data_IF_435241819164
#
_entry.id   IF_435241819164
#
_cell.length_a   1.000
_cell.length_b   1.000
_cell.length_c   1.000
_cell.angle_alpha   90.00
_cell.angle_beta   90.00
_cell.angle_gamma   90.00
#
_symmetry.space_group_name_H-M   'P 1'
#
loop_
_entity.id
_entity.type
_entity.pdbx_description
1 polymer ?
#
# COMPACT_ATOMS: atom_id res chain seq x y z
N UNK A 1 -20.49 2.33 -25.75
CA UNK A 1 -19.13 2.58 -25.99
C UNK A 1 -18.59 3.45 -25.27
N UNK A 2 -19.20 4.59 -24.56
CA UNK A 2 -18.47 4.98 -23.04
C UNK A 2 -18.25 4.20 -22.46
N UNK A 3 -18.34 3.08 -21.65
CA UNK A 3 -17.93 2.59 -20.51
C UNK A 3 -16.77 1.59 -21.31
N UNK A 4 -16.51 1.35 -22.16
CA UNK A 4 -15.26 -0.05 -22.32
C UNK A 4 -14.14 0.97 -22.70
N UNK A 5 -14.43 2.62 -23.16
CA UNK A 5 -13.10 3.34 -23.28
C UNK A 5 -12.89 4.07 -21.67
N UNK A 6 -13.73 3.59 -20.69
CA UNK A 6 -13.06 4.23 -19.25
C UNK A 6 -12.55 3.23 -18.77
N UNK A 7 -12.99 1.84 -19.04
CA UNK A 7 -12.67 0.68 -18.35
C UNK A 7 -11.84 0.50 -19.16
N UNK A 8 -11.21 0.28 -20.10
CA UNK A 8 -9.79 0.87 -20.82
C UNK A 8 -8.85 1.43 -19.93
N UNK A 9 -9.16 2.84 -20.17
CA UNK A 9 -8.19 4.34 -19.52
C UNK A 9 -7.90 3.60 -18.05
N UNK A 10 -9.23 3.01 -17.25
CA UNK A 10 -9.20 2.76 -16.08
C UNK A 10 -7.88 1.57 -16.06
N UNK A 11 -7.83 0.59 -16.05
CA UNK A 11 -7.03 -0.67 -16.29
C UNK A 11 -5.92 -0.04 -16.89
N UNK A 12 -5.54 0.88 -17.89
CA UNK A 12 -4.36 1.26 -18.53
C UNK A 12 -3.58 2.76 -17.08
N UNK A 13 -4.64 3.06 -15.95
CA UNK A 13 -3.94 4.09 -15.55
C UNK A 13 -4.47 5.33 -15.48
N UNK A 14 -4.77 5.73 -16.61
CA UNK A 14 -5.04 6.86 -17.44
C UNK A 14 -6.81 8.19 -16.61
N UNK A 15 -7.36 6.82 -15.86
CA UNK A 15 -8.44 7.90 -14.94
C UNK A 15 -8.35 6.36 -13.52
N UNK A 16 -8.87 7.68 -13.04
CA UNK A 16 -9.02 7.12 -11.67
C UNK A 16 -10.76 6.99 -11.16
N UNK A 17 -11.27 5.82 -10.08
CA UNK A 17 -12.37 5.78 -9.68
C UNK A 17 -12.82 5.49 -8.39
N UNK A 18 -13.03 6.07 -7.62
CA UNK A 18 -13.24 6.18 -6.19
C UNK A 18 -14.60 5.82 -5.61
N UNK A 19 -14.69 4.87 -4.99
CA UNK A 19 -16.05 4.03 -4.44
C UNK A 19 -16.60 4.67 -3.03
N UNK A 20 -17.08 5.07 -2.81
CA UNK A 20 -18.14 5.88 -1.64
C UNK A 20 -17.88 4.72 -0.33
N UNK A 21 -18.02 4.94 0.98
CA UNK A 21 -17.76 3.79 1.99
C UNK A 21 -19.29 3.25 1.77
N UNK A 22 -18.92 1.82 1.98
CA UNK A 22 -20.15 0.92 1.82
C UNK A 22 -21.25 0.75 3.18
N UNK A 23 -21.15 1.82 3.94
CA UNK A 23 -22.64 1.86 4.83
C UNK A 23 -23.99 2.43 4.46
N UNK A 24 -23.41 3.29 3.39
CA UNK A 24 -24.85 4.00 2.41
C UNK A 24 -25.44 3.37 1.60
N UNK A 25 -26.73 2.26 1.85
CA UNK A 25 -27.64 2.14 1.36
C UNK A 25 -27.83 3.17 -0.52
N UNK A 26 -27.48 4.70 0.07
CA UNK A 26 -28.17 5.66 -0.63
C UNK A 26 -27.31 5.87 -2.02
N UNK A 27 -26.38 5.54 -1.56
CA UNK A 27 -25.14 5.72 -2.85
C UNK A 27 -23.93 4.48 -3.22
N UNK A 28 -25.04 3.39 -3.77
CA UNK A 28 -24.17 2.08 -4.32
C UNK A 28 -23.99 2.64 -5.73
N UNK A 29 -25.02 3.63 -6.49
CA UNK A 29 -24.25 4.36 -7.50
C UNK A 29 -23.52 5.47 -7.75
N UNK A 30 -22.92 6.16 -6.78
CA UNK A 30 -22.16 7.20 -6.44
C UNK A 30 -20.41 6.61 -6.43
N UNK A 31 -20.01 7.29 -7.94
CA UNK A 31 -18.48 6.80 -8.35
C UNK A 31 -18.18 7.75 -8.21
N UNK A 32 -17.10 8.50 -7.42
CA UNK A 32 -15.96 9.38 -8.20
C UNK A 32 -15.43 9.37 -9.49
N UNK A 33 -15.45 9.84 -10.23
CA UNK A 33 -14.66 9.73 -11.70
C UNK A 33 -13.29 10.88 -11.78
N UNK A 34 -12.12 10.06 -11.74
CA UNK A 34 -11.82 12.00 -11.89
C UNK A 34 -10.82 11.54 -13.26
N UNK A 35 -10.54 12.01 -14.53
CA UNK A 35 -10.18 11.45 -15.60
C UNK A 35 -9.51 13.30 -16.56
N UNK A 36 -8.68 13.36 -17.21
CA UNK A 36 -8.38 14.70 -18.07
C UNK A 36 -9.10 14.09 -19.13
N UNK A 37 -9.50 16.06 -19.94
CA UNK A 37 -10.20 16.32 -21.00
C UNK A 37 -10.95 15.13 -21.42
N UNK A 38 -10.98 14.44 -22.28
CA UNK A 38 -12.42 13.76 -23.15
C UNK A 38 -12.50 12.43 -22.21
N UNK A 39 -11.87 12.17 -21.69
CA UNK A 39 -12.20 10.77 -20.65
C UNK A 39 -13.28 11.17 -19.57
N UNK A 40 -12.94 12.71 -19.12
CA UNK A 40 -13.57 13.37 -18.50
C UNK A 40 -15.27 13.34 -18.45
N UNK A 41 -15.15 13.99 -19.82
CA UNK A 41 -16.94 13.68 -20.50
C UNK A 41 -17.50 12.87 -20.83
N UNK A 42 -16.25 11.84 -21.04
CA UNK A 42 -17.12 10.08 -21.02
C UNK A 42 -17.68 9.88 -20.07
N UNK A 43 -16.65 9.99 -18.99
CA UNK A 43 -17.27 9.79 -17.64
C UNK A 43 -18.79 9.88 -17.14
N UNK A 44 -18.24 11.84 -17.78
CA UNK A 44 -19.95 12.20 -17.25
C UNK A 44 -21.14 11.70 -17.82
N UNK A 45 -20.81 11.10 -19.01
CA UNK A 45 -22.19 10.40 -19.84
C UNK A 45 -22.13 9.00 -19.42
N UNK A 46 -21.30 8.52 -18.61
CA UNK A 46 -21.62 6.73 -18.12
C UNK A 46 -23.09 6.62 -17.32
N UNK A 47 -24.18 5.75 -17.96
CA UNK A 47 -25.20 5.28 -17.78
C UNK A 47 -25.22 5.09 -15.78
N UNK A 48 -26.33 4.73 -15.26
CA UNK A 48 -26.20 3.86 -14.53
C UNK A 48 -25.99 2.44 -13.89
N UNK A 49 -26.15 1.52 -14.99
CA UNK A 49 -25.85 0.40 -15.32
C UNK A 49 -24.26 0.15 -15.45
N UNK A 50 -23.73 1.09 -16.23
CA UNK A 50 -22.02 1.74 -16.53
C UNK A 50 -21.25 1.76 -15.32
N UNK A 51 -21.89 2.85 -14.28
CA UNK A 51 -21.66 3.35 -13.12
C UNK A 51 -21.29 1.73 -11.97
N UNK A 52 -22.55 1.31 -12.35
CA UNK A 52 -22.61 -0.28 -11.42
C UNK A 52 -21.70 -1.00 -11.73
N UNK A 53 -21.47 -1.39 -13.05
CA UNK A 53 -20.42 -2.28 -13.56
C UNK A 53 -19.02 -1.74 -13.31
N UNK A 54 -18.77 -0.62 -13.43
CA UNK A 54 -17.29 0.04 -12.82
C UNK A 54 -17.38 -0.18 -11.57
N UNK A 55 -18.31 -0.21 -10.83
CA UNK A 55 -18.37 -0.46 -9.29
C UNK A 55 -17.80 -1.89 -8.88
N UNK A 56 -18.39 -2.74 -9.82
CA UNK A 56 -18.34 -4.04 -9.52
C UNK A 56 -16.86 -4.97 -10.48
N UNK A 57 -16.26 -3.98 -11.12
CA UNK A 57 -15.17 -3.99 -11.73
C UNK A 57 -13.96 -3.43 -10.76
N UNK A 58 -14.11 -2.47 -10.35
CA UNK A 58 -13.12 -1.65 -9.43
C UNK A 58 -13.14 -2.80 -7.95
N UNK A 59 -14.13 -3.28 -7.30
CA UNK A 59 -14.56 -4.71 -6.28
C UNK A 59 -13.92 -5.82 -6.31
N UNK A 60 -13.65 -5.98 -7.98
CA UNK A 60 -12.98 -7.42 -8.55
C UNK A 60 -11.60 -6.75 -8.36
N UNK A 61 -11.29 -5.51 -9.07
CA UNK A 61 -9.87 -5.36 -9.43
C UNK A 61 -9.14 -5.06 -7.80
N UNK A 62 -9.94 -4.24 -6.81
CA UNK A 62 -9.72 -3.16 -5.62
C UNK A 62 -9.59 -4.52 -4.85
N UNK A 63 -9.66 -5.88 -5.00
CA UNK A 63 -9.10 -7.23 -4.04
C UNK A 63 -9.47 -7.31 -2.69
N UNK A 64 -11.32 -7.20 -2.21
CA UNK A 64 -11.68 -7.35 -1.17
C UNK A 64 -11.63 -8.63 -0.49
N UNK A 65 -10.89 -9.76 -1.66
CA UNK A 65 -10.80 -11.24 -1.01
C UNK A 65 -9.10 -11.46 -0.80
N UNK A 66 -8.80 -12.17 0.19
CA UNK A 66 -7.60 -12.58 1.11
C UNK A 66 -6.81 -13.42 -0.15
N UNK A 67 -5.52 -13.25 -0.97
CA UNK A 67 -4.66 -13.81 -1.84
C UNK A 67 -3.39 -14.44 -1.21
N UNK A 68 -2.87 -15.53 -1.63
CA UNK A 68 -1.26 -15.78 -1.16
C UNK A 68 -0.60 -14.63 -1.64
N UNK A 69 0.42 -14.05 -0.94
CA UNK A 69 1.36 -13.13 -0.79
C UNK A 69 2.46 -13.89 -1.18
N UNK A 70 3.11 -13.95 -2.03
CA UNK A 70 4.26 -14.76 -2.88
C UNK A 70 5.52 -13.83 -2.07
N UNK A 71 6.59 -14.30 -2.25
CA UNK A 71 7.79 -13.78 -1.60
C UNK A 71 8.38 -13.11 -3.20
N UNK A 72 8.33 -13.64 -4.47
CA UNK A 72 8.23 -12.69 -5.56
C UNK A 72 7.59 -11.72 -5.82
N UNK A 73 6.21 -11.61 -5.59
CA UNK A 73 5.59 -10.29 -5.66
C UNK A 73 5.99 -9.08 -4.42
N UNK A 74 6.41 -9.79 -3.76
CA UNK A 74 6.75 -8.61 -2.54
C UNK A 74 8.64 -8.29 -3.64
N UNK A 75 9.51 -9.02 -3.78
CA UNK A 75 10.22 -8.32 -4.77
C UNK A 75 10.43 -7.79 -5.85
N UNK A 76 9.34 -8.06 -6.94
CA UNK A 76 9.03 -7.44 -8.02
C UNK A 76 8.28 -5.55 -7.46
N UNK A 77 7.32 -5.58 -6.11
CA UNK A 77 7.46 -4.26 -5.81
C UNK A 77 8.34 -3.53 -5.38
N UNK A 78 9.20 -4.02 -4.82
CA UNK A 78 10.58 -3.45 -4.17
C UNK A 78 11.83 -3.12 -5.23
N UNK A 79 11.63 -4.21 -6.06
CA UNK A 79 12.55 -3.94 -7.64
C UNK A 79 11.93 -2.60 -8.12
N UNK A 80 10.79 -2.56 -8.64
CA UNK A 80 9.72 -1.18 -9.01
C UNK A 80 9.75 -0.10 -8.05
N UNK A 81 11.15 0.16 -6.95
CA UNK A 81 11.11 1.32 -5.65
C UNK A 81 9.58 1.25 -5.31
N UNK A 82 8.81 0.67 -5.01
CA UNK A 82 7.44 1.07 -4.72
C UNK A 82 7.57 0.67 -2.56
N UNK A 83 6.79 2.18 -2.09
CA UNK A 83 6.54 1.95 -0.34
C UNK A 83 5.23 1.18 -0.41
N UNK A 84 5.91 -0.01 0.39
CA UNK A 84 4.51 -0.93 0.75
C UNK A 84 4.19 -1.05 2.26
N UNK A 85 3.10 -0.80 2.55
CA UNK A 85 2.86 -0.75 3.95
C UNK A 85 1.94 -2.29 4.24
N UNK A 86 2.88 -2.62 4.92
CA UNK A 86 2.36 -4.27 5.45
C UNK A 86 1.91 -4.05 6.45
N UNK A 87 0.59 -4.49 6.91
CA UNK A 87 -0.48 -4.13 8.15
C UNK A 87 -0.51 -5.83 8.66
N UNK A 88 -0.88 -6.00 10.05
CA UNK A 88 -1.35 -7.19 10.58
C UNK A 88 -1.82 -7.50 11.98
N UNK A 89 -2.28 -8.07 12.61
CA UNK A 89 -2.12 -8.76 14.49
C UNK A 89 -0.61 -8.74 14.77
N UNK A 90 -0.43 -8.69 15.74
CA UNK A 90 0.91 -9.11 16.11
C UNK A 90 0.71 -10.66 15.81
N UNK A 91 1.99 -11.67 16.46
CA UNK A 91 2.46 -12.40 15.94
C UNK A 91 1.79 -13.50 14.32
N UNK A 92 1.29 -12.06 13.49
CA UNK A 92 0.87 -12.83 12.11
C UNK A 92 2.01 -13.49 11.10
N UNK A 93 3.52 -13.27 11.89
CA UNK A 93 4.38 -13.88 10.95
C UNK A 93 4.81 -12.60 9.92
N UNK A 94 4.32 -11.38 9.77
CA UNK A 94 4.43 -10.83 8.99
C UNK A 94 6.19 -10.35 8.46
N UNK A 95 7.24 -10.46 9.74
CA UNK A 95 8.87 -10.18 9.80
C UNK A 95 9.52 -11.37 9.52
N UNK A 96 8.59 -12.51 9.44
CA UNK A 96 9.66 -14.20 9.69
C UNK A 96 9.21 -14.18 8.02
N UNK A 97 8.11 -13.65 7.26
CA UNK A 97 8.00 -13.90 5.77
C UNK A 97 9.00 -12.81 4.95
N UNK A 98 9.01 -11.60 5.54
CA UNK A 98 9.50 -10.41 4.96
C UNK A 98 11.11 -11.24 4.72
N UNK A 99 11.37 -11.22 5.94
CA UNK A 99 13.10 -12.28 6.29
C UNK A 99 13.43 -13.59 5.03
N UNK A 100 12.87 -13.91 5.09
CA UNK A 100 12.32 -15.05 4.00
C UNK A 100 12.61 -14.95 2.53
N UNK A 101 11.28 -13.59 2.16
CA UNK A 101 11.26 -12.97 1.03
C UNK A 101 12.69 -12.24 0.59
N UNK A 102 12.95 -11.19 1.53
CA UNK A 102 13.66 -10.29 1.47
C UNK A 102 15.59 -10.41 2.60
N UNK A 103 15.73 -11.79 1.92
CA UNK A 103 17.22 -12.02 3.06
C UNK A 103 18.22 -11.22 3.15
N UNK A 104 18.54 -10.16 2.22
CA UNK A 104 19.61 -9.33 1.97
C UNK A 104 19.20 -7.75 2.10
N UNK A 105 17.43 -7.67 2.49
CA UNK A 105 17.14 -6.10 2.67
C UNK A 105 17.65 -5.69 4.29
N UNK A 106 17.67 -4.34 4.28
CA UNK A 106 18.13 -3.93 5.38
C UNK A 106 16.85 -3.57 6.15
N UNK A 107 17.18 -4.44 7.40
CA UNK A 107 16.33 -4.43 8.24
C UNK A 107 16.22 -3.33 9.29
N UNK A 108 15.41 -2.61 10.05
CA UNK A 108 15.56 -1.72 10.91
C UNK A 108 14.30 -1.70 11.85
N UNK A 109 14.20 -2.03 13.21
CA UNK A 109 13.60 -2.32 14.19
C UNK A 109 13.15 -1.28 15.01
N UNK A 110 12.06 -0.40 15.35
CA UNK A 110 11.70 0.84 16.30
C UNK A 110 12.04 0.69 17.29
N UNK A 111 11.50 -0.70 18.06
CA UNK A 111 11.82 -0.94 19.46
C UNK A 111 13.46 -1.41 19.56
N UNK A 112 14.23 -2.25 18.80
CA UNK A 112 15.65 -2.81 19.03
C UNK A 112 16.43 -1.42 18.93
N UNK A 113 16.39 -1.05 17.58
CA UNK A 113 17.37 -0.11 17.11
C UNK A 113 17.63 1.09 17.94
N UNK A 114 18.83 1.37 18.35
CA UNK A 114 19.80 1.80 18.65
C UNK A 114 20.07 3.85 18.26
N UNK A 115 18.55 4.21 18.28
CA UNK A 115 18.32 5.44 17.47
C UNK A 115 19.58 6.39 18.36
N UNK A 116 19.79 6.01 19.42
CA UNK A 116 20.64 7.50 19.66
C UNK A 116 21.92 7.69 19.55
N UNK A 117 22.26 6.57 19.02
CA UNK A 117 23.87 6.34 18.11
C UNK A 117 23.82 6.75 16.86
N UNK A 118 24.43 8.10 16.52
CA UNK A 118 24.18 8.45 15.20
C UNK A 118 25.36 7.91 14.15
N UNK A 119 26.19 6.78 14.65
CA UNK A 119 26.90 6.37 13.89
C UNK A 119 26.28 5.10 13.09
N UNK A 120 25.50 4.73 14.64
CA UNK A 120 24.36 3.43 14.02
C UNK A 120 23.43 3.66 13.09
N UNK A 121 22.60 5.25 12.98
CA UNK A 121 21.65 5.19 12.52
C UNK A 121 22.16 5.43 11.05
N UNK A 122 23.46 6.24 10.77
CA UNK A 122 24.27 6.57 9.76
C UNK A 122 24.35 5.00 8.63
N UNK A 123 25.43 4.42 9.45
CA UNK A 123 25.49 3.37 8.87
C UNK A 123 24.41 2.39 8.06
N UNK A 124 23.26 2.23 9.01
CA UNK A 124 22.14 1.90 8.14
C UNK A 124 21.58 2.11 7.20
N UNK A 125 21.66 3.76 7.35
CA UNK A 125 20.70 4.28 6.14
C UNK A 125 21.28 3.87 4.70
N UNK A 126 23.15 4.19 4.96
CA UNK A 126 23.85 4.48 3.83
C UNK A 126 24.13 3.01 3.37
N UNK A 127 23.95 2.05 4.05
CA UNK A 127 24.32 0.88 3.52
C UNK A 127 23.63 0.38 1.90
N UNK A 128 23.98 -0.12 1.04
CA UNK A 128 24.02 -0.49 0.03
C UNK A 128 22.42 0.45 -0.57
N UNK A 129 22.52 1.18 -1.41
CA UNK A 129 21.12 2.27 -1.82
C UNK A 129 20.31 1.26 -2.97
N UNK A 130 20.78 0.10 -3.42
CA UNK A 130 19.99 -0.89 -4.21
C UNK A 130 19.75 -1.56 -3.14
N UNK A 131 19.94 -2.38 -2.03
CA UNK A 131 18.96 -2.74 -1.20
C UNK A 131 17.88 -2.53 -0.61
N UNK A 132 16.74 -3.28 -0.66
CA UNK A 132 15.43 -2.34 -0.46
C UNK A 132 15.39 -2.51 1.59
N UNK A 133 14.47 -1.74 1.70
CA UNK A 133 14.46 -1.11 3.50
C UNK A 133 13.42 -1.71 4.19
N UNK A 134 13.53 -2.37 5.25
CA UNK A 134 12.20 -2.87 6.05
C UNK A 134 12.28 -2.17 7.37
N UNK A 135 11.45 -1.57 7.80
CA UNK A 135 11.34 -0.90 9.01
C UNK A 135 10.05 -1.53 9.72
N UNK A 136 10.49 -2.25 10.60
CA UNK A 136 9.79 -3.19 11.86
C UNK A 136 8.92 -1.80 12.88
N UNK A 137 7.72 -2.14 13.19
CA UNK A 137 7.27 -1.37 14.19
C UNK A 137 7.51 0.15 14.13
N UNK A 138 7.44 0.87 13.11
CA UNK A 138 7.89 2.74 12.97
C UNK A 138 7.81 2.78 13.57
N UNK A 139 6.42 3.20 14.35
CA UNK A 139 5.69 3.94 15.20
C UNK A 139 6.51 4.11 16.48
N UNK A 140 7.23 2.67 16.68
CA UNK A 140 8.49 3.13 17.90
C UNK A 140 9.69 3.72 18.00
N UNK A 141 10.07 4.45 16.46
CA UNK A 141 10.58 5.47 16.16
C UNK A 141 10.69 6.92 17.08
N UNK A 142 11.22 7.57 17.08
CA UNK A 142 11.15 9.08 17.00
C UNK A 142 11.19 9.47 16.27
N UNK A 143 9.76 10.47 15.96
CA UNK A 143 8.99 10.73 15.02
C UNK A 143 9.99 11.51 13.83
N UNK A 144 11.00 12.27 14.39
CA UNK A 144 12.38 12.81 13.68
C UNK A 144 12.58 11.44 13.05
N UNK A 145 13.62 11.13 13.79
CA UNK A 145 14.01 9.78 13.30
C UNK A 145 13.62 9.15 11.77
N UNK A 146 12.28 8.81 12.05
CA UNK A 146 11.59 7.87 11.31
C UNK A 146 11.35 8.88 10.35
N UNK A 147 11.15 10.60 10.23
CA UNK A 147 10.87 11.22 9.00
C UNK A 147 11.77 11.31 7.98
N UNK A 148 13.15 11.62 9.36
CA UNK A 148 14.51 11.75 8.32
C UNK A 148 15.30 10.30 7.61
N UNK A 149 14.82 9.08 7.91
CA UNK A 149 14.77 7.70 7.48
C UNK A 149 14.53 7.34 6.23
N UNK A 150 12.76 7.75 6.30
CA UNK A 150 12.07 7.90 5.05
C UNK A 150 12.48 9.06 4.15
N UNK A 151 12.63 9.98 4.21
CA UNK A 151 13.88 11.17 3.71
C UNK A 151 14.65 10.43 2.79
N UNK A 152 15.90 10.30 3.55
CA UNK A 152 16.95 9.64 3.00
C UNK A 152 16.25 8.18 1.98
N UNK A 153 15.55 7.54 2.19
CA UNK A 153 15.25 6.10 1.60
C UNK A 153 14.40 6.70 0.15
N UNK A 154 13.34 7.40 0.21
CA UNK A 154 13.22 7.99 -0.94
C UNK A 154 13.86 9.16 -1.70
N UNK A 155 15.12 9.72 -1.51
CA UNK A 155 16.05 10.23 -1.67
C UNK A 155 17.04 9.61 -2.81
N UNK A 156 17.16 8.56 -1.97
CA UNK A 156 17.76 7.31 -3.00
C UNK A 156 17.06 6.47 -3.89
N UNK A 157 15.35 6.96 -4.09
CA UNK A 157 14.80 6.22 -5.14
C UNK A 157 14.58 4.48 -4.53
N UNK A 158 14.61 4.07 -3.22
CA UNK A 158 14.84 2.60 -2.78
C UNK A 158 12.84 2.32 -2.65
N UNK A 159 13.27 0.84 -2.43
CA UNK A 159 11.99 -0.23 -2.26
C UNK A 159 12.08 -0.39 -1.04
N UNK A 160 10.94 0.05 -0.42
CA UNK A 160 11.03 -0.21 1.15
C UNK A 160 9.30 -0.79 1.69
N UNK A 161 9.54 -1.60 2.55
CA UNK A 161 8.22 -1.78 3.92
C UNK A 161 8.14 -1.46 4.90
N UNK A 162 7.12 -1.05 5.25
CA UNK A 162 7.16 -0.42 6.76
C UNK A 162 6.10 -1.19 6.97
N UNK A 163 6.56 -1.86 8.48
CA UNK A 163 5.50 -3.43 8.98
C UNK A 163 4.86 -2.74 10.54
N UNK A 164 3.28 -2.70 10.20
CA UNK A 164 3.08 -2.01 11.16
C UNK A 164 1.48 -3.00 11.86
N UNK A 165 1.36 -2.82 13.01
CA UNK A 165 0.24 -3.98 13.56
C UNK A 165 -1.55 -2.61 13.45
N UNK A 166 -1.08 -1.48 13.03
CA UNK A 166 -1.97 -0.64 12.47
C UNK A 166 -2.77 -0.54 11.63
N UNK A 167 -3.63 -0.77 11.72
CA UNK A 167 -4.67 -1.44 10.95
C UNK A 167 -5.52 -0.18 10.34
N UNK A 168 -5.66 1.01 11.08
CA UNK A 168 -6.64 2.04 10.90
C UNK A 168 -6.60 2.65 12.15
N UNK A 169 -7.07 3.86 11.88
CA UNK A 169 -6.81 5.07 13.23
C UNK A 169 -5.95 6.20 13.22
N UNK A 170 -5.76 6.85 14.04
CA UNK A 170 -4.25 7.82 14.13
C UNK A 170 -2.91 7.28 13.74
N UNK A 171 -2.51 6.04 14.01
CA UNK A 171 -1.80 5.70 13.75
C UNK A 171 -1.28 5.22 12.34
N UNK A 172 -2.35 4.68 11.76
CA UNK A 172 -2.33 4.24 10.19
C UNK A 172 -2.17 5.39 9.60
N UNK A 173 -2.86 6.77 9.79
CA UNK A 173 -3.20 7.72 9.07
C UNK A 173 -1.62 8.14 8.58
N UNK A 174 -1.23 8.65 10.43
CA UNK A 174 0.07 8.90 10.14
C UNK A 174 1.12 8.61 9.78
N UNK A 175 1.68 7.17 9.22
CA UNK A 175 2.46 6.08 8.66
C UNK A 175 2.04 6.54 6.95
N UNK A 176 0.38 6.55 6.92
CA UNK A 176 0.14 7.16 5.40
C UNK A 176 0.05 8.51 4.85
N UNK A 177 0.46 9.28 5.84
CA UNK A 177 1.01 10.84 5.49
C UNK A 177 2.77 10.52 4.61
N UNK A 178 3.34 10.03 5.54
CA UNK A 178 4.97 9.88 5.73
C UNK A 178 5.27 8.80 4.08
N UNK A 179 4.18 8.24 4.24
CA UNK A 179 4.81 7.44 3.16
C UNK A 179 4.44 8.01 1.95
N UNK A 180 2.75 8.37 1.35
CA UNK A 180 1.95 9.23 0.24
C UNK A 180 2.47 10.44 0.32
N UNK A 181 2.52 11.13 -0.72
CA UNK A 181 2.16 12.42 -1.15
C UNK A 181 0.36 12.53 -0.96
N UNK A 182 -0.43 11.78 -0.81
CA UNK A 182 -2.24 11.74 -0.76
C UNK A 182 -2.60 12.42 0.38
N UNK A 183 -3.42 13.45 0.11
CA UNK A 183 -3.96 13.91 1.28
C UNK A 183 -4.97 13.26 1.83
N UNK A 184 -4.92 12.94 2.97
CA UNK A 184 -5.32 12.21 4.32
C UNK A 184 -6.99 12.01 4.30
N UNK A 185 -7.71 10.66 4.35
CA UNK A 185 -8.90 10.99 4.54
C UNK A 185 -10.06 10.19 3.70
N UNK A 186 -9.20 9.68 2.64
CA UNK A 186 -10.03 8.94 1.54
C UNK A 186 -9.84 6.97 1.83
N UNK A 187 -11.06 6.37 2.25
CA UNK A 187 -10.76 5.00 2.12
C UNK A 187 -10.91 4.21 1.13
N UNK A 188 -9.82 3.46 0.51
CA UNK A 188 -10.60 2.41 -0.77
C UNK A 188 -9.96 3.07 -1.74
N UNK A 189 -8.42 3.78 -1.54
CA UNK A 189 -7.84 3.91 -3.56
C UNK A 189 -7.03 3.62 -3.16
N UNK A 190 -6.76 2.24 -4.10
CA UNK A 190 -5.31 1.78 -4.50
C UNK A 190 -4.80 2.60 -5.60
N UNK A 191 -5.20 3.86 -5.47
CA UNK A 191 -5.02 4.66 -6.62
C UNK A 191 -4.21 6.21 -6.31
N UNK A 192 -4.19 6.19 -5.10
CA UNK A 192 -3.82 7.83 -5.02
C UNK A 192 -2.16 7.67 -4.91
N UNK A 193 -1.23 7.40 -4.86
CA UNK A 193 0.24 7.03 -5.22
C UNK A 193 0.45 5.69 -6.11
N UNK A 194 1.16 5.17 -7.25
CA UNK A 194 1.13 4.37 -8.06
C UNK A 194 2.61 3.60 -7.38
N UNK A 195 3.41 4.32 -6.63
CA UNK A 195 4.35 4.01 -5.70
C UNK A 195 4.01 3.50 -4.21
N UNK A 196 2.99 3.18 -4.38
CA UNK A 196 2.40 2.74 -2.91
C UNK A 196 1.47 1.61 -2.93
N UNK A 197 2.01 0.78 -1.99
CA UNK A 197 1.03 -0.52 -1.77
C UNK A 197 0.48 -0.88 -0.29
N UNK A 198 -0.66 -0.83 0.11
CA UNK A 198 -0.66 -1.36 1.01
C UNK A 198 -1.69 -2.57 1.43
N UNK A 199 -0.91 -3.75 1.89
CA UNK A 199 -1.13 -5.10 1.77
C UNK A 199 -1.69 -5.69 3.57
N UNK A 200 -2.96 -5.96 3.82
CA UNK A 200 -3.36 -6.41 5.42
C UNK A 200 -3.16 -7.97 5.27
N UNK A 201 -1.67 -8.15 6.38
CA UNK A 201 -1.58 -9.66 6.13
C UNK A 201 -2.92 -10.38 7.10
N UNK A 202 -3.24 -11.96 6.68
CA UNK A 202 -3.82 -12.50 7.36
C UNK A 202 -3.13 -13.58 7.52
N UNK A 203 -3.50 -14.20 8.93
CA UNK A 203 -3.11 -15.55 9.42
C UNK A 203 -4.08 -16.98 8.94
N UNK A 204 -4.28 -17.32 7.97
CA UNK A 204 -5.14 -18.15 7.57
C UNK A 204 -4.69 -19.56 8.64
N UNK A 205 -5.86 -20.25 9.27
CA UNK A 205 -6.17 -21.12 10.18
C UNK A 205 -6.06 -22.15 9.65
N UNK A 206 -6.74 -22.73 8.08
CA UNK A 206 -6.91 -23.58 7.75
C UNK A 206 -5.59 -24.43 6.45
N UNK A 207 -4.81 -23.84 6.83
CA UNK A 207 -3.09 -24.46 5.94
C UNK A 207 -2.71 -24.77 5.94
N UNK A 208 -1.89 -25.84 6.10
CA UNK A 208 -1.10 -27.32 6.72
C UNK A 208 0.03 -27.04 5.60
N UNK A 209 0.06 -25.83 4.98
CA UNK A 209 1.29 -25.41 4.64
C UNK A 209 1.75 -23.62 4.59
N UNK A 210 2.49 -23.15 4.95
CA UNK A 210 2.56 -22.35 5.39
C UNK A 210 2.46 -21.24 4.56
N UNK A 211 1.25 -20.93 4.33
CA UNK A 211 0.97 -19.85 2.97
C UNK A 211 0.56 -18.56 3.89
N UNK A 212 1.49 -17.74 3.53
CA UNK A 212 0.99 -16.20 3.91
C UNK A 212 0.12 -15.62 3.12
N UNK A 213 -1.02 -14.80 3.75
CA UNK A 213 -2.24 -14.51 2.67
C UNK A 213 -2.27 -13.19 3.24
N UNK A 214 -2.17 -12.13 1.94
CA UNK A 214 -2.23 -10.62 2.07
C UNK A 214 -3.60 -10.21 1.27
N UNK A 215 -4.33 -8.75 1.57
CA UNK A 215 -4.83 -8.05 0.79
C UNK A 215 -4.55 -7.13 0.55
N UNK A 216 -4.70 -6.84 -0.40
CA UNK A 216 -4.72 -5.05 -1.42
C UNK A 216 -5.39 -4.11 -0.87
N UNK A 217 -5.68 -3.12 -0.62
CA UNK A 217 -6.71 -2.38 0.57
C UNK A 217 -6.52 -1.19 -0.42
#
# INVERSE_FOLDING_TARGET
>A
MFYEDIKTAMLAGKLKVGLYPRNSISHRDKISIEAPGLLGIKAKLLTKADRLALVNLVHQTAGDAARELTASTVQQWLEERKAVLLTGKAASGKTTFLQAALPNAVYLNGRTSDCSNANWFWYQVSKDPHLPVVIDEPQAFPVLVLGEILKIIKEQNRGYVLVSQAEGGSGFTELWALMTTAPVGFPGYPQIDPNFVWVKFQRSRDVTTAMWVGKIV
#
